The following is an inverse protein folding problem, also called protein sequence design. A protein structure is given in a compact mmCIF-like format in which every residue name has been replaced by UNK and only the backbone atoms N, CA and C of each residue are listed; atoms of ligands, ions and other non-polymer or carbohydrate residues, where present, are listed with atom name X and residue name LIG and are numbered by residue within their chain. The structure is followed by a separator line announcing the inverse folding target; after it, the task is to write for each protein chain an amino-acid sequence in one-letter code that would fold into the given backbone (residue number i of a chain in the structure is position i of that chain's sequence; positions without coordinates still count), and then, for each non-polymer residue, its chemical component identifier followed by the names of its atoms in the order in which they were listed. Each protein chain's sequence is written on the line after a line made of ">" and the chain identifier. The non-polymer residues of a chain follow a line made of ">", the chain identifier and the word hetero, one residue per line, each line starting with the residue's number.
data_IF_800518976890
#
_entry.id   IF_800518976890
#
_cell.length_a   1.000
_cell.length_b   1.000
_cell.length_c   1.000
_cell.angle_alpha   90.00
_cell.angle_beta   90.00
_cell.angle_gamma   90.00
#
_symmetry.space_group_name_H-M   'P 1'
#
loop_
_entity.id
_entity.type
_entity.pdbx_description
1 polymer ?
#
# COMPACT_ATOMS: atom_id res chain seq x y z
N UNK A 1 -38.43 40.87 3.92
CA UNK A 1 -38.50 39.26 3.32
C UNK A 1 -37.43 38.72 3.37
N UNK A 2 -37.61 37.60 4.29
CA UNK A 2 -36.46 36.58 4.15
C UNK A 2 -36.42 35.85 3.52
N UNK A 3 -35.65 35.58 2.09
CA UNK A 3 -35.92 34.53 1.43
C UNK A 3 -35.23 33.14 1.98
N UNK A 4 -36.09 31.87 1.91
CA UNK A 4 -35.94 30.59 2.61
C UNK A 4 -35.16 30.02 1.15
N UNK A 5 -33.84 29.75 1.52
CA UNK A 5 -32.80 29.24 1.02
C UNK A 5 -33.35 27.53 0.25
N UNK A 6 -33.69 27.63 -0.72
CA UNK A 6 -34.29 26.56 -1.24
C UNK A 6 -32.90 25.40 -1.09
N UNK A 7 -33.84 24.43 0.03
CA UNK A 7 -33.23 22.87 0.17
C UNK A 7 -32.76 22.02 -0.76
N UNK A 8 -33.05 22.48 -2.27
CA UNK A 8 -32.65 21.73 -3.42
C UNK A 8 -31.00 22.34 -3.70
N UNK A 9 -30.69 23.91 -3.19
CA UNK A 9 -29.34 24.24 -3.30
C UNK A 9 -28.80 23.72 -2.68
N UNK A 10 -29.32 23.58 -0.78
CA UNK A 10 -28.07 22.60 -0.66
C UNK A 10 -27.86 21.13 -0.58
N UNK A 11 -28.64 20.14 -0.85
CA UNK A 11 -28.43 19.17 -1.18
C UNK A 11 -27.70 19.08 -2.97
N UNK A 12 -27.74 19.55 -4.02
CA UNK A 12 -27.19 19.88 -5.11
C UNK A 12 -25.29 20.16 -4.84
N UNK A 13 -26.04 21.36 -3.92
CA UNK A 13 -23.99 21.63 -3.35
C UNK A 13 -23.57 20.45 -2.33
N UNK A 14 -24.06 19.73 -1.39
CA UNK A 14 -23.70 18.71 -0.64
C UNK A 14 -23.71 17.13 -2.10
N UNK A 15 -24.15 17.40 -2.64
CA UNK A 15 -23.53 16.19 -3.68
C UNK A 15 -22.11 16.42 -4.61
N UNK A 16 -22.77 17.66 -4.90
CA UNK A 16 -21.10 18.16 -5.39
C UNK A 16 -19.85 18.73 -4.65
N UNK A 17 -19.87 18.24 -2.91
CA UNK A 17 -18.74 18.19 -2.24
C UNK A 17 -18.21 16.42 -2.03
N UNK A 18 -19.40 15.59 -1.74
CA UNK A 18 -18.80 14.28 -1.74
C UNK A 18 -18.43 14.20 -2.83
N UNK A 19 -18.70 14.38 -4.39
CA UNK A 19 -17.91 14.31 -5.73
C UNK A 19 -16.44 14.24 -5.99
N UNK A 20 -16.42 15.83 -4.65
CA UNK A 20 -15.07 16.51 -5.14
C UNK A 20 -14.09 15.78 -4.01
N UNK A 21 -14.86 15.23 -2.96
CA UNK A 21 -14.10 14.56 -1.72
C UNK A 21 -13.74 12.55 -2.07
N UNK A 22 -14.29 12.98 -3.26
CA UNK A 22 -13.91 11.13 -3.87
C UNK A 22 -13.55 11.22 -5.27
N UNK A 23 -12.44 12.12 -5.51
CA UNK A 23 -11.42 12.13 -6.32
C UNK A 23 -10.02 12.40 -5.14
N UNK A 24 -9.67 10.69 -4.44
CA UNK A 24 -9.09 10.70 -3.67
C UNK A 24 -7.93 9.97 -4.79
N UNK A 25 -6.35 10.51 -4.46
CA UNK A 25 -5.24 10.45 -5.27
C UNK A 25 -5.17 8.95 -5.62
N UNK A 26 -5.29 8.76 -6.93
CA UNK A 26 -4.69 7.52 -7.79
C UNK A 26 -5.74 6.46 -7.64
N UNK A 27 -6.81 6.56 -9.35
CA UNK A 27 -7.30 5.59 -9.75
C UNK A 27 -6.44 4.56 -9.87
N UNK A 28 -7.42 3.19 -9.41
CA UNK A 28 -6.52 1.57 -9.63
C UNK A 28 -7.46 1.40 -10.25
N UNK A 29 -7.60 0.08 -11.16
CA UNK A 29 -8.30 -0.71 -11.80
C UNK A 29 -8.23 -2.49 -11.08
N UNK A 30 -6.86 -2.79 -10.76
CA UNK A 30 -6.70 -3.98 -9.54
C UNK A 30 -5.88 -4.08 -8.57
N UNK A 31 -6.06 -5.02 -8.18
CA UNK A 31 -4.46 -4.99 -7.23
C UNK A 31 -3.55 -6.37 -7.70
N UNK A 32 -2.37 -5.95 -7.79
CA UNK A 32 -1.39 -6.77 -7.59
C UNK A 32 -0.77 -7.03 -6.23
N UNK A 33 -1.30 -8.60 -6.11
CA UNK A 33 -0.53 -9.14 -5.00
C UNK A 33 0.76 -9.90 -5.43
N UNK A 34 2.15 -9.28 -4.64
CA UNK A 34 3.67 -10.12 -5.51
C UNK A 34 3.78 -10.75 -4.37
N UNK A 35 5.09 -11.42 -5.12
CA UNK A 35 5.36 -12.65 -4.14
C UNK A 35 6.55 -12.77 -4.85
N UNK A 36 7.52 -12.77 -3.42
CA UNK A 36 9.38 -12.70 -4.11
C UNK A 36 9.58 -13.70 -3.49
N UNK A 37 10.83 -14.66 -4.12
CA UNK A 37 11.45 -15.82 -4.08
C UNK A 37 12.89 -15.51 -3.69
N UNK A 38 12.92 -15.58 -2.05
CA UNK A 38 14.68 -15.52 -1.47
C UNK A 38 15.31 -15.44 -1.99
N UNK A 39 15.79 -16.87 -2.50
CA UNK A 39 16.51 -17.20 -2.94
C UNK A 39 17.50 -16.19 -4.63
N UNK A 40 16.50 -16.26 -5.77
CA UNK A 40 16.61 -15.52 -6.58
C UNK A 40 16.86 -13.83 -6.21
N UNK A 41 15.58 -13.49 -5.27
CA UNK A 41 15.72 -11.99 -5.17
C UNK A 41 16.92 -11.40 -4.87
N UNK A 42 18.11 -12.25 -3.58
CA UNK A 42 19.16 -11.68 -2.98
C UNK A 42 20.19 -12.65 -4.29
N UNK A 43 20.20 -13.31 -5.15
CA UNK A 43 21.19 -13.79 -5.67
C UNK A 43 21.35 -12.71 -7.02
N UNK A 44 20.33 -12.71 -7.28
CA UNK A 44 20.59 -11.15 -8.64
C UNK A 44 21.19 -9.69 -7.82
N UNK A 45 20.78 -9.85 -6.67
CA UNK A 45 21.01 -8.58 -6.22
C UNK A 45 22.86 -8.75 -5.85
N UNK A 46 23.33 -10.22 -6.09
CA UNK A 46 24.69 -10.35 -5.26
C UNK A 46 25.20 -9.97 -3.88
N UNK A 47 23.73 -9.99 -3.12
CA UNK A 47 23.96 -10.15 -1.82
C UNK A 47 23.66 -11.21 -0.77
N UNK A 48 24.19 -11.65 0.18
CA UNK A 48 23.38 -12.70 0.90
C UNK A 48 22.63 -12.43 1.49
N UNK A 49 21.12 -13.15 1.45
CA UNK A 49 19.96 -12.96 2.17
C UNK A 49 20.03 -12.64 3.84
N UNK A 50 19.15 -11.54 4.13
CA UNK A 50 19.26 -11.49 5.85
C UNK A 50 18.65 -12.77 6.13
N UNK A 51 17.92 -13.43 6.03
CA UNK A 51 17.25 -14.19 6.33
C UNK A 51 16.97 -15.53 5.92
N UNK A 52 18.35 -16.15 6.16
CA UNK A 52 18.37 -17.67 5.53
C UNK A 52 17.32 -18.39 5.67
N UNK A 53 16.59 -18.54 7.03
CA UNK A 53 15.56 -19.42 7.85
C UNK A 53 14.58 -19.34 6.88
N UNK A 54 14.00 -18.47 6.24
CA UNK A 54 12.73 -18.44 5.30
C UNK A 54 13.15 -18.23 3.86
N UNK A 55 14.24 -18.99 3.18
CA UNK A 55 14.71 -19.28 1.98
C UNK A 55 13.76 -20.71 0.79
N UNK A 56 12.66 -21.39 1.90
CA UNK A 56 11.73 -21.77 1.40
C UNK A 56 10.58 -21.82 0.79
N UNK A 57 10.36 -20.70 1.05
CA UNK A 57 8.91 -20.66 0.73
C UNK A 57 8.73 -18.97 -0.22
N UNK A 58 7.70 -18.72 -0.66
CA UNK A 58 7.11 -17.27 -1.56
C UNK A 58 6.86 -16.66 -0.46
N UNK A 59 7.32 -15.46 0.00
CA UNK A 59 7.29 -14.22 0.68
C UNK A 59 6.65 -13.24 0.36
N UNK A 60 5.28 -12.19 0.73
CA UNK A 60 4.85 -11.37 0.49
C UNK A 60 6.06 -10.25 -0.13
N UNK A 61 6.45 -9.62 -1.46
CA UNK A 61 6.75 -8.69 -1.86
C UNK A 61 5.98 -7.11 -1.16
N UNK A 62 4.82 -7.18 -2.33
CA UNK A 62 3.93 -5.95 -1.91
C UNK A 62 2.24 -6.23 -2.82
N UNK A 63 1.54 -5.51 -2.30
CA UNK A 63 0.55 -5.12 -2.97
C UNK A 63 -0.37 -4.19 -3.30
N UNK A 64 0.00 -3.95 -4.71
CA UNK A 64 0.06 -2.55 -5.37
C UNK A 64 -0.78 -2.61 -6.14
N UNK A 65 -1.75 -1.04 -6.16
CA UNK A 65 -3.00 -1.06 -6.92
C UNK A 65 -1.92 -0.83 -8.34
N UNK A 66 -2.71 -1.23 -9.13
CA UNK A 66 -2.37 -0.82 -10.77
C UNK A 66 -3.42 -1.24 -11.74
N UNK A 67 -3.02 -0.17 -12.95
CA UNK A 67 -4.00 -0.02 -14.11
C UNK A 67 -3.47 -0.83 -15.30
N UNK A 68 -4.40 -1.28 -16.28
CA UNK A 68 -4.22 -1.62 -17.28
C UNK A 68 -3.42 -0.94 -17.97
N UNK A 69 -3.32 -0.04 -18.29
CA UNK A 69 -2.74 0.99 -19.32
C UNK A 69 -1.10 1.12 -18.34
N UNK A 70 -0.83 1.43 -17.45
CA UNK A 70 0.25 1.27 -17.06
C UNK A 70 0.50 0.23 -15.05
N UNK A 71 1.32 -0.70 -15.10
CA UNK A 71 1.01 -1.64 -14.16
C UNK A 71 1.68 -0.77 -12.85
N UNK A 72 2.39 0.01 -13.02
CA UNK A 72 3.40 0.09 -11.62
C UNK A 72 2.46 1.30 -11.35
N UNK A 73 1.26 1.58 -11.69
CA UNK A 73 0.58 2.98 -11.15
C UNK A 73 -0.82 2.93 -10.77
N UNK A 74 -1.38 3.66 -9.98
CA UNK A 74 -0.64 4.72 -9.42
C UNK A 74 0.40 3.96 -8.19
N UNK A 75 0.90 5.18 -8.07
CA UNK A 75 2.17 5.33 -6.44
C UNK A 75 2.76 7.06 -6.70
N UNK A 76 2.95 6.69 -5.09
CA UNK A 76 2.83 7.80 -4.47
C UNK A 76 2.06 8.66 -3.91
N UNK A 77 0.51 7.72 -3.55
CA UNK A 77 -0.49 8.87 -3.76
C UNK A 77 -0.52 9.75 -2.08
N UNK A 78 -1.26 10.75 -1.82
CA UNK A 78 -1.04 10.81 -0.92
C UNK A 78 -2.08 10.67 0.33
N UNK A 79 -1.72 10.51 1.40
CA UNK A 79 -2.17 9.18 2.66
C UNK A 79 -1.82 9.59 3.77
N UNK A 80 -2.14 8.91 4.78
CA UNK A 80 -1.42 8.83 6.06
C UNK A 80 -0.42 7.67 6.07
N UNK A 81 0.90 8.49 6.53
CA UNK A 81 2.12 8.08 6.39
C UNK A 81 1.81 6.61 7.52
N UNK A 82 3.21 5.43 6.99
CA UNK A 82 3.07 4.61 8.03
C UNK A 82 3.63 4.84 9.38
N UNK A 83 2.63 4.14 10.06
CA UNK A 83 2.70 4.41 11.17
C UNK A 83 3.24 2.30 12.16
N UNK A 84 4.29 2.46 12.31
CA UNK A 84 4.66 1.14 13.35
C UNK A 84 3.29 0.80 14.04
N UNK A 85 3.12 1.88 15.12
CA UNK A 85 2.21 1.30 16.19
C UNK A 85 0.74 1.10 16.00
N UNK A 86 0.30 1.68 14.41
CA UNK A 86 -0.72 1.20 13.98
C UNK A 86 -0.96 -0.66 13.25
N UNK A 87 0.41 -1.26 12.90
CA UNK A 87 0.59 -2.58 13.03
C UNK A 87 0.27 -3.43 14.34
N UNK A 88 -0.73 -4.12 14.65
CA UNK A 88 -1.08 -4.55 15.95
C UNK A 88 -0.18 -5.54 16.16
N UNK A 89 0.35 -6.05 17.56
CA UNK A 89 1.54 -7.22 17.67
C UNK A 89 1.16 -8.49 16.87
N UNK A 90 -0.39 -8.80 17.33
CA UNK A 90 -0.69 -9.98 16.73
C UNK A 90 -0.26 -10.20 15.18
N UNK A 91 -0.68 -9.16 14.31
CA UNK A 91 -0.44 -9.03 12.70
C UNK A 91 1.06 -8.71 12.74
N UNK A 92 1.58 -8.09 13.51
CA UNK A 92 3.45 -8.11 13.33
C UNK A 92 4.10 -9.43 13.56
N UNK A 93 4.00 -10.27 14.27
CA UNK A 93 3.98 -11.61 14.11
C UNK A 93 3.96 -12.21 12.98
N UNK A 94 3.20 -12.26 12.56
CA UNK A 94 2.63 -12.76 10.77
C UNK A 94 3.08 -12.16 9.65
N UNK A 95 3.45 -11.29 9.58
CA UNK A 95 3.90 -10.43 8.55
C UNK A 95 6.02 -10.61 8.89
N UNK A 96 6.05 -11.04 9.99
CA UNK A 96 7.83 -11.30 10.19
C UNK A 96 7.93 -12.84 9.24
N UNK A 97 7.03 -13.31 9.35
CA UNK A 97 7.52 -14.50 8.63
C UNK A 97 7.28 -14.48 7.41
N UNK A 98 5.67 -13.96 6.73
CA UNK A 98 4.84 -13.87 5.17
C UNK A 98 5.61 -12.75 5.11
N UNK A 99 5.97 -11.51 5.33
CA UNK A 99 6.15 -10.22 4.80
C UNK A 99 7.53 -9.81 5.15
N UNK A 100 8.44 -10.74 5.27
CA UNK A 100 9.98 -10.44 5.64
C UNK A 100 10.96 -9.16 4.54
N UNK A 101 11.49 -8.65 5.08
CA UNK A 101 13.10 -7.90 4.44
C UNK A 101 14.02 -8.83 3.86
N UNK A 102 13.96 -9.64 2.42
CA UNK A 102 15.08 -10.41 2.48
C UNK A 102 16.34 -9.71 2.23
N UNK A 103 16.35 -8.77 1.50
CA UNK A 103 17.53 -7.97 1.39
C UNK A 103 17.99 -7.62 2.48
N UNK A 104 17.93 -6.55 3.11
CA UNK A 104 18.55 -5.96 4.55
C UNK A 104 18.19 -6.39 5.37
N UNK A 105 16.85 -7.28 6.04
CA UNK A 105 16.50 -8.20 6.98
C UNK A 105 15.95 -6.73 7.60
N UNK A 106 15.82 -5.42 7.46
CA UNK A 106 15.02 -3.82 8.40
C UNK A 106 13.24 -4.45 7.90
N UNK A 107 12.67 -5.45 8.41
CA UNK A 107 11.24 -5.37 8.35
C UNK A 107 10.40 -3.88 8.39
N UNK A 108 10.75 -3.05 9.41
CA UNK A 108 9.70 -2.31 9.53
C UNK A 108 9.72 -1.09 8.45
N UNK A 109 11.02 -1.18 8.09
CA UNK A 109 11.54 -0.19 7.11
C UNK A 109 11.45 -0.28 5.28
N UNK A 110 11.38 -1.50 5.43
CA UNK A 110 10.50 -2.26 3.99
C UNK A 110 9.00 -2.44 3.95
N UNK A 111 8.51 -2.25 5.15
CA UNK A 111 6.85 -2.23 4.84
C UNK A 111 6.74 -0.51 4.97
N UNK A 112 7.35 0.15 5.30
CA UNK A 112 7.38 1.23 5.40
C UNK A 112 7.45 1.93 3.95
N UNK A 113 8.04 1.81 3.27
CA UNK A 113 8.36 1.68 1.97
C UNK A 113 7.54 1.16 0.94
N UNK A 114 6.96 0.21 1.41
CA UNK A 114 5.50 -0.67 0.27
C UNK A 114 4.25 0.43 0.85
N UNK A 115 3.70 1.12 2.24
CA UNK A 115 2.64 1.79 2.13
C UNK A 115 3.21 2.89 1.78
N UNK A 116 4.20 3.49 2.06
CA UNK A 116 4.21 4.87 1.58
C UNK A 116 4.66 5.25 0.00
N UNK A 117 4.98 4.24 -0.90
CA UNK A 117 4.68 3.98 -2.09
C UNK A 117 3.36 3.68 -2.79
#
# INVERSE_FOLDING_TARGET
>A
MAMLKSPLAFLVRAFFLCFIMSTGDGTYDYFQFVQQWPPTTCGVRGKPCSKPRLLQNFTIHGLWPSNYSNPTMPSNCNGSKFEARKVYPQLRSDLKISWPDVESGNDTKFWEGEWNK
#
